data_IF_557319694047
#
_entry.id   IF_557319694047
#
_cell.length_a   1.000
_cell.length_b   1.000
_cell.length_c   1.000
_cell.angle_alpha   90.00
_cell.angle_beta   90.00
_cell.angle_gamma   90.00
#
_symmetry.space_group_name_H-M   'P 1'
#
loop_
_entity.id
_entity.type
_entity.pdbx_description
1 polymer ?
#
# COMPACT_ATOMS: atom_id res chain seq x y z
N UNK A 1 -7.12 5.79 2.89
CA UNK A 1 -8.05 6.76 3.31
C UNK A 1 -7.79 7.90 4.23
N UNK A 2 -8.56 9.25 4.09
CA UNK A 2 -8.52 10.34 4.95
C UNK A 2 -7.39 10.31 6.22
N UNK A 3 -6.39 10.77 6.19
CA UNK A 3 -5.62 10.45 7.22
C UNK A 3 -6.49 11.53 8.68
N UNK A 4 -6.70 10.85 9.46
CA UNK A 4 -7.58 11.34 10.53
C UNK A 4 -7.36 13.22 11.09
N UNK A 5 -8.32 14.31 9.69
CA UNK A 5 -8.64 15.77 10.40
C UNK A 5 -8.11 16.48 9.19
N UNK A 6 -7.62 15.76 7.98
CA UNK A 6 -7.56 16.92 6.43
C UNK A 6 -8.71 16.51 5.92
N UNK A 7 -8.95 17.58 5.04
CA UNK A 7 -9.91 18.06 4.34
C UNK A 7 -9.98 18.53 2.71
N UNK A 8 -10.29 17.97 1.86
CA UNK A 8 -9.71 18.63 0.60
C UNK A 8 -10.03 19.97 0.72
N UNK A 9 -8.78 20.67 -0.28
CA UNK A 9 -8.29 22.17 0.05
C UNK A 9 -7.45 22.52 1.10
N UNK A 10 -7.15 21.47 1.54
CA UNK A 10 -5.90 21.68 2.91
C UNK A 10 -4.28 21.90 2.20
N UNK A 11 -3.65 22.98 2.21
CA UNK A 11 -2.01 22.92 1.75
C UNK A 11 -1.07 22.41 3.20
N UNK A 12 -0.53 21.93 2.94
CA UNK A 12 0.36 21.36 4.09
C UNK A 12 1.62 22.43 3.92
N UNK A 13 2.03 23.24 5.25
CA UNK A 13 3.31 24.02 5.10
C UNK A 13 4.49 23.28 5.54
N UNK A 14 4.03 22.92 6.97
CA UNK A 14 5.28 22.06 7.58
C UNK A 14 4.60 20.78 8.23
N UNK A 15 5.67 20.03 8.35
CA UNK A 15 5.21 18.93 9.32
C UNK A 15 6.25 18.71 10.57
N UNK A 16 5.93 17.97 11.61
CA UNK A 16 6.88 18.16 13.10
C UNK A 16 7.94 19.30 12.91
N UNK A 17 7.16 20.70 12.36
CA UNK A 17 8.19 21.71 12.42
C UNK A 17 8.94 22.30 11.63
N UNK A 18 9.24 21.13 10.88
CA UNK A 18 9.72 20.98 9.32
C UNK A 18 9.36 21.66 8.28
N UNK A 19 9.71 22.92 7.28
CA UNK A 19 9.05 23.27 6.03
C UNK A 19 8.96 22.65 5.43
N UNK A 20 7.81 22.56 4.76
CA UNK A 20 7.27 21.32 3.54
C UNK A 20 6.54 22.25 2.61
N UNK A 21 7.91 22.11 1.41
CA UNK A 21 8.06 23.24 0.11
C UNK A 21 6.88 22.76 -0.57
N UNK A 22 6.65 21.40 -0.94
CA UNK A 22 5.99 20.52 -1.86
C UNK A 22 5.43 19.37 -1.67
N UNK A 23 5.10 18.48 -2.85
CA UNK A 23 4.52 17.14 -2.58
C UNK A 23 5.57 15.98 -2.50
N UNK A 24 7.13 16.25 -3.00
CA UNK A 24 7.98 15.61 -3.01
C UNK A 24 8.64 15.43 -1.71
N UNK A 25 8.81 16.67 -1.19
CA UNK A 25 9.24 17.22 0.09
C UNK A 25 8.61 16.05 1.30
N UNK A 26 6.92 16.14 1.12
CA UNK A 26 5.92 15.83 1.73
C UNK A 26 6.28 14.39 2.03
N UNK A 27 6.35 13.68 0.74
CA UNK A 27 6.97 12.05 0.54
C UNK A 27 7.86 11.90 1.14
N UNK A 28 9.35 12.66 1.00
CA UNK A 28 10.31 11.95 1.54
C UNK A 28 10.23 12.29 3.02
N UNK A 29 9.49 13.23 4.12
CA UNK A 29 9.24 13.32 5.02
C UNK A 29 8.36 12.16 5.95
N UNK A 30 7.31 11.85 4.49
CA UNK A 30 6.81 10.36 5.45
C UNK A 30 7.43 9.42 5.27
N UNK A 31 8.06 9.18 4.10
CA UNK A 31 8.95 8.01 4.56
C UNK A 31 10.26 7.94 5.45
N UNK A 32 10.48 8.84 6.55
CA UNK A 32 11.78 8.95 7.33
C UNK A 32 10.56 8.59 8.43
N UNK A 33 9.48 8.81 8.83
CA UNK A 33 9.27 8.63 9.74
C UNK A 33 9.20 7.47 10.62
N UNK A 34 8.88 7.02 11.11
CA UNK A 34 9.20 5.85 12.12
C UNK A 34 7.39 5.47 12.51
N UNK A 35 7.24 4.15 12.20
CA UNK A 35 6.50 3.62 12.32
C UNK A 35 5.07 3.43 13.78
N UNK A 36 4.05 4.14 13.82
CA UNK A 36 3.05 4.89 14.72
C UNK A 36 3.79 5.78 15.25
N UNK A 37 4.38 6.60 14.93
CA UNK A 37 4.33 7.82 15.00
C UNK A 37 3.34 9.16 14.69
N UNK A 38 2.95 9.88 15.75
CA UNK A 38 2.03 10.89 15.96
C UNK A 38 2.87 12.04 14.83
N UNK A 39 2.44 12.61 14.07
CA UNK A 39 2.95 13.44 13.02
C UNK A 39 2.02 14.61 13.18
N UNK A 40 2.54 15.89 13.73
CA UNK A 40 2.34 16.77 13.87
C UNK A 40 2.40 17.72 12.32
N UNK A 41 0.95 18.37 11.67
CA UNK A 41 1.03 18.52 10.29
C UNK A 41 0.61 20.08 10.59
N UNK A 42 1.27 21.52 10.07
CA UNK A 42 0.80 22.93 9.69
C UNK A 42 0.33 22.95 8.55
N UNK A 43 -0.87 23.38 8.67
CA UNK A 43 -1.99 23.31 7.02
C UNK A 43 -2.43 24.52 6.86
N UNK A 44 -2.49 25.08 6.23
CA UNK A 44 -3.68 26.34 5.53
C UNK A 44 -4.78 25.65 4.84
N UNK A 45 -6.00 25.84 5.90
CA UNK A 45 -7.51 25.50 5.24
C UNK A 45 -7.87 26.66 5.28
N UNK A 46 -8.43 27.03 4.02
CA UNK A 46 -9.36 28.38 4.11
C UNK A 46 -8.31 29.52 4.20
N UNK A 47 -6.99 29.34 4.16
CA UNK A 47 -6.49 30.87 4.63
C UNK A 47 -5.87 30.73 5.71
N UNK A 48 -6.64 30.16 6.52
CA UNK A 48 -6.63 29.83 8.16
C UNK A 48 -5.16 29.28 8.84
N UNK A 49 -4.13 29.34 9.48
CA UNK A 49 -3.44 28.07 9.47
C UNK A 49 -3.93 27.22 11.28
N UNK A 50 -4.17 25.81 10.28
CA UNK A 50 -4.28 24.93 11.64
C UNK A 50 -3.20 24.07 11.52
N UNK A 51 -3.35 23.47 12.94
CA UNK A 51 -2.58 22.18 12.94
C UNK A 51 -3.31 21.26 13.27
N UNK A 52 -2.89 19.96 12.76
CA UNK A 52 -3.25 18.80 12.39
C UNK A 52 -2.46 17.42 13.17
N UNK A 53 -2.35 16.84 14.36
CA UNK A 53 -1.59 16.23 14.76
C UNK A 53 -2.50 14.50 13.86
N UNK A 54 -1.82 13.90 13.15
CA UNK A 54 -2.33 12.31 12.97
C UNK A 54 -1.76 11.67 13.04
N UNK A 55 -2.38 10.63 13.36
CA UNK A 55 -1.29 9.57 13.66
C UNK A 55 -1.10 8.80 12.68
N UNK A 56 0.21 8.47 11.92
CA UNK A 56 0.41 7.59 10.93
C UNK A 56 0.31 5.95 11.58
N UNK A 57 -0.68 5.72 11.38
CA UNK A 57 -1.78 4.17 11.98
C UNK A 57 -0.57 3.40 11.19
N UNK A 58 0.24 2.11 12.12
CA UNK A 58 0.82 1.03 11.35
C UNK A 58 -0.53 0.71 10.37
N UNK A 59 -0.18 0.85 8.65
CA UNK A 59 -0.76 -0.19 8.18
C UNK A 59 0.00 -1.52 8.18
N UNK A 60 -0.51 -2.27 8.13
CA UNK A 60 0.32 -3.54 8.51
C UNK A 60 1.06 -3.67 7.63
N UNK A 61 2.26 -3.97 7.70
CA UNK A 61 3.34 -4.35 7.33
C UNK A 61 3.03 -5.44 5.84
N UNK A 62 2.56 -5.92 6.70
CA UNK A 62 2.20 -7.46 6.13
C UNK A 62 0.66 -7.94 6.62
N UNK A 63 -0.02 -8.28 5.32
CA UNK A 63 -1.90 -8.58 5.22
C UNK A 63 -1.68 -9.89 4.91
N UNK A 64 -2.61 -10.70 5.32
CA UNK A 64 -2.72 -12.10 5.48
C UNK A 64 -3.66 -12.07 4.15
N UNK A 65 -3.56 -13.30 2.99
CA UNK A 65 -4.13 -13.25 1.93
C UNK A 65 -5.94 -13.39 2.17
N UNK A 66 -6.19 -14.34 2.64
CA UNK A 66 -7.37 -14.78 3.33
C UNK A 66 -8.51 -13.74 3.44
N UNK A 67 -7.42 -12.16 3.86
CA UNK A 67 -7.80 -11.02 4.48
C UNK A 67 -8.82 -10.21 3.51
N UNK A 68 -8.14 -10.49 2.01
CA UNK A 68 -8.34 -10.25 0.78
C UNK A 68 -9.74 -10.46 0.01
N UNK A 69 -8.99 -12.38 -0.14
CA UNK A 69 -10.39 -13.02 -0.50
C UNK A 69 -9.51 -14.70 -0.53
N UNK A 70 -10.79 -15.41 0.10
CA UNK A 70 -10.21 -16.96 0.72
C UNK A 70 -9.54 -17.97 -0.76
N UNK A 71 -9.50 -17.01 -1.56
CA UNK A 71 -8.52 -18.05 -2.82
C UNK A 71 -6.86 -17.60 -2.78
N UNK A 72 -6.93 -16.07 -2.03
CA UNK A 72 -5.26 -16.56 -1.54
C UNK A 72 -4.47 -16.93 -0.21
N UNK A 73 -5.68 -17.40 0.05
CA UNK A 73 -5.89 -17.98 1.75
C UNK A 73 -4.42 -18.73 1.72
N UNK A 74 -3.44 -18.62 2.95
CA UNK A 74 -1.98 -19.16 2.94
C UNK A 74 -0.51 -18.30 1.85
N UNK A 75 -1.18 -16.94 1.52
CA UNK A 75 -0.24 -15.75 1.18
C UNK A 75 -0.44 -15.21 2.41
N UNK A 76 1.23 -14.13 2.44
CA UNK A 76 1.56 -12.92 3.26
C UNK A 76 1.74 -12.13 1.90
N UNK A 77 0.90 -10.88 1.62
CA UNK A 77 1.15 -9.92 0.99
C UNK A 77 1.85 -8.22 2.13
N UNK A 78 2.92 -7.91 1.56
CA UNK A 78 3.82 -6.73 2.29
C UNK A 78 3.85 -5.49 0.91
N UNK A 79 3.99 -4.33 1.85
CA UNK A 79 4.78 -3.07 0.85
C UNK A 79 5.95 -3.70 0.71
N UNK A 80 5.54 -2.88 -0.85
CA UNK A 80 7.50 -3.39 -1.27
C UNK A 80 8.45 -2.31 -0.58
N UNK A 81 9.41 -3.37 -0.59
CA UNK A 81 10.39 -2.97 0.01
C UNK A 81 11.56 -1.29 -0.93
N UNK A 82 11.73 -0.41 0.26
CA UNK A 82 12.02 0.78 -0.37
C UNK A 82 13.43 0.71 -1.83
N UNK A 83 13.50 0.00 -1.58
CA UNK A 83 14.93 -0.34 -2.66
C UNK A 83 13.96 -0.96 -4.10
N UNK A 84 13.01 -1.46 -4.13
CA UNK A 84 12.50 -1.55 -5.42
C UNK A 84 11.42 -0.49 -6.03
N UNK A 85 10.85 0.43 -4.84
CA UNK A 85 9.89 1.37 -4.92
C UNK A 85 11.42 2.87 -5.83
N UNK A 86 12.20 2.77 -5.12
CA UNK A 86 13.28 3.69 -5.55
C UNK A 86 13.43 3.14 -7.18
N UNK A 87 13.47 2.02 -7.80
CA UNK A 87 13.75 1.32 -8.78
C UNK A 87 12.67 1.73 -9.58
N UNK A 88 11.28 2.36 -9.81
CA UNK A 88 10.34 2.48 -10.35
C UNK A 88 9.27 1.59 -10.47
N UNK A 89 9.33 0.57 -9.38
CA UNK A 89 8.56 -0.38 -9.44
C UNK A 89 7.31 -0.17 -8.52
N UNK A 90 6.37 -0.31 -8.57
CA UNK A 90 5.08 -0.25 -7.97
C UNK A 90 4.01 -1.42 -7.89
N UNK A 91 3.21 -1.48 -6.82
CA UNK A 91 3.16 -3.26 -6.58
C UNK A 91 2.95 -3.54 -4.91
N UNK A 92 2.52 -4.81 -4.78
CA UNK A 92 2.55 -5.40 -3.72
C UNK A 92 3.22 -6.54 -3.45
N UNK A 93 4.21 -7.07 -2.75
CA UNK A 93 4.83 -8.01 -2.30
C UNK A 93 4.52 -9.43 -2.02
N UNK A 94 4.74 -10.12 -2.56
CA UNK A 94 4.62 -11.57 -1.87
C UNK A 94 5.42 -12.18 -1.00
N UNK A 95 5.33 -11.33 0.10
CA UNK A 95 6.34 -11.87 1.08
C UNK A 95 6.62 -13.40 1.50
N UNK A 96 5.42 -14.23 1.45
CA UNK A 96 5.58 -15.56 1.71
C UNK A 96 4.27 -16.26 1.88
N UNK A 97 4.66 -17.39 0.88
CA UNK A 97 3.56 -18.53 0.57
C UNK A 97 3.68 -19.90 1.19
N UNK A 98 2.50 -19.94 2.25
CA UNK A 98 2.81 -21.78 2.92
C UNK A 98 2.54 -22.64 1.78
N UNK A 99 3.38 -23.31 1.94
CA UNK A 99 3.46 -24.91 0.96
C UNK A 99 2.14 -25.68 1.41
N UNK A 100 1.72 -26.14 0.37
CA UNK A 100 0.01 -26.48 0.26
C UNK A 100 -1.00 -25.86 0.28
N UNK A 101 -0.73 -24.74 0.21
CA UNK A 101 -2.27 -23.52 0.48
C UNK A 101 -2.90 -23.35 -0.30
N UNK A 102 -4.18 -22.63 -1.19
CA UNK A 102 -4.67 -22.49 -2.09
C UNK A 102 -3.73 -21.53 -2.76
N UNK A 103 -3.31 -20.35 -2.43
CA UNK A 103 -2.32 -19.45 -2.86
C UNK A 103 -1.35 -20.55 -3.66
N UNK A 104 -0.62 -21.27 -3.06
CA UNK A 104 0.68 -21.99 -3.80
C UNK A 104 -0.01 -22.55 -5.07
N UNK A 105 -1.39 -23.75 -4.40
CA UNK A 105 -1.50 -24.33 -5.60
C UNK A 105 -2.31 -23.34 -6.65
N UNK A 106 -2.71 -22.47 -6.50
CA UNK A 106 -2.51 -20.82 -7.83
C UNK A 106 -1.31 -20.52 -8.50
N UNK A 107 -0.56 -21.00 -8.11
CA UNK A 107 0.93 -20.99 -8.48
C UNK A 107 2.02 -19.63 -7.99
N UNK A 108 1.27 -19.04 -7.04
CA UNK A 108 1.25 -17.67 -6.23
C UNK A 108 3.06 -18.38 -5.52
N UNK A 109 3.80 -17.55 -5.57
CA UNK A 109 5.44 -17.56 -4.69
C UNK A 109 5.61 -16.87 -4.71
N UNK A 110 6.53 -16.81 -3.14
CA UNK A 110 6.72 -15.57 -2.14
C UNK A 110 8.27 -14.94 -2.96
N UNK A 111 8.02 -13.99 -3.31
CA UNK A 111 9.14 -12.88 -4.39
C UNK A 111 8.47 -12.33 -5.45
N UNK A 112 6.89 -12.76 -5.77
CA UNK A 112 6.29 -12.10 -6.56
C UNK A 112 5.61 -10.89 -6.13
N UNK A 113 5.42 -9.92 -7.59
CA UNK A 113 5.10 -8.53 -6.87
C UNK A 113 3.76 -8.15 -7.95
N UNK A 114 2.35 -8.40 -7.08
CA UNK A 114 1.65 -7.83 -7.55
C UNK A 114 1.28 -6.68 -8.38
N UNK A 115 1.34 -6.51 -9.81
CA UNK A 115 1.42 -5.03 -10.38
C UNK A 115 -0.29 -5.06 -10.34
N UNK A 116 -0.96 -5.79 -10.54
CA UNK A 116 -2.52 -5.57 -11.03
C UNK A 116 -3.51 -6.82 -10.55
N UNK A 117 -4.70 -6.56 -10.21
CA UNK A 117 -6.04 -7.57 -10.12
C UNK A 117 -6.52 -7.67 -11.26
N UNK A 118 -7.51 -8.46 -11.30
CA UNK A 118 -9.25 -8.31 -11.77
C UNK A 118 -9.80 -7.08 -11.10
N UNK A 119 -9.60 -6.28 -10.40
CA UNK A 119 -10.53 -5.27 -9.22
C UNK A 119 -9.21 -3.93 -9.76
N UNK A 120 -8.01 -3.70 -10.83
CA UNK A 120 -7.82 -2.56 -11.16
C UNK A 120 -6.24 -2.97 -10.76
N UNK A 121 -5.49 -1.62 -11.07
CA UNK A 121 -4.40 -1.50 -11.22
C UNK A 121 -3.65 -1.56 -9.48
N UNK A 122 -2.41 -2.00 -8.86
CA UNK A 122 -2.05 -2.00 -7.69
C UNK A 122 -1.45 -1.31 -7.45
N UNK A 123 -1.23 -0.34 -6.76
CA UNK A 123 0.34 0.58 -6.91
C UNK A 123 0.78 0.40 -5.61
N UNK A 124 -0.39 0.21 -4.53
CA UNK A 124 0.45 -0.61 -2.98
C UNK A 124 -0.31 -1.26 -1.89
N UNK A 125 -0.58 -1.87 -1.18
CA UNK A 125 -1.07 -2.56 -0.19
C UNK A 125 -2.62 -1.88 0.05
N UNK A 126 -2.71 -0.01 0.11
CA UNK A 126 -3.83 0.35 0.18
C UNK A 126 -4.50 0.14 -1.01
N UNK A 127 -4.05 0.24 -2.28
CA UNK A 127 -4.85 0.20 -3.56
C UNK A 127 -5.22 -1.16 -3.69
N UNK A 128 -4.62 -2.54 -3.07
CA UNK A 128 -4.94 -3.77 -3.04
C UNK A 128 -5.88 -4.24 -2.24
N UNK A 129 -6.21 -3.68 -1.18
CA UNK A 129 -7.34 -4.06 -0.59
C UNK A 129 -8.35 -2.94 -0.80
N UNK A 130 -8.05 -1.99 -1.32
CA UNK A 130 -9.10 -1.25 -1.64
C UNK A 130 -10.27 -2.08 -2.87
N UNK A 131 -9.13 -2.63 -3.42
CA UNK A 131 -10.25 -3.59 -4.66
C UNK A 131 -10.55 -4.47 -3.96
N UNK A 132 -10.79 -5.02 -3.04
CA UNK A 132 -11.35 -6.51 -2.38
C UNK A 132 -12.29 -6.15 -1.57
N UNK A 133 -12.81 -4.50 -1.68
CA UNK A 133 -14.16 -3.86 -0.76
C UNK A 133 -15.69 -5.10 -1.33
N UNK A 134 -15.30 -5.31 -2.25
CA UNK A 134 -16.47 -6.42 -2.79
C UNK A 134 -15.68 -7.41 -3.63
N UNK A 135 -15.89 -8.88 -3.13
CA UNK A 135 -14.92 -9.88 -3.27
C UNK A 135 -15.55 -10.27 -5.31
N UNK A 136 -15.02 -10.07 -6.27
CA UNK A 136 -14.73 -10.44 -7.15
C UNK A 136 -15.15 -12.07 -7.55
N UNK A 137 -16.51 -11.83 -8.64
CA UNK A 137 -17.01 -13.01 -9.06
C UNK A 137 -15.26 -14.11 -9.71
N UNK A 138 -14.64 -13.51 -10.26
CA UNK A 138 -13.57 -13.95 -11.41
C UNK A 138 -12.21 -13.13 -10.40
N UNK A 139 -10.90 -14.04 -9.89
CA UNK A 139 -10.18 -12.92 -9.54
C UNK A 139 -8.64 -13.83 -10.03
N UNK A 140 -8.06 -12.75 -10.82
CA UNK A 140 -6.71 -13.52 -11.44
C UNK A 140 -5.64 -11.93 -10.94
N UNK A 141 -4.70 -12.73 -10.90
CA UNK A 141 -3.27 -11.40 -10.39
C UNK A 141 -2.73 -11.32 -11.35
N UNK A 142 -1.94 -10.32 -11.94
CA UNK A 142 -1.29 -9.72 -12.89
C UNK A 142 0.14 -9.86 -11.46
N UNK A 143 1.12 -10.86 -12.01
CA UNK A 143 2.35 -10.27 -11.29
C UNK A 143 3.67 -10.38 -11.91
N UNK A 144 4.98 -9.91 -11.41
CA UNK A 144 5.94 -9.89 -11.61
C UNK A 144 7.24 -10.73 -10.76
N UNK A 145 7.87 -11.07 -11.85
CA UNK A 145 8.61 -12.83 -11.31
C UNK A 145 9.89 -12.70 -11.87
N UNK A 146 10.82 -12.59 -11.20
CA UNK A 146 11.97 -12.63 -12.21
C UNK A 146 12.26 -11.54 -12.84
N UNK A 147 11.49 -10.28 -13.01
CA UNK A 147 11.26 -9.35 -13.99
C UNK A 147 10.34 -9.83 -15.37
N UNK A 148 10.14 -10.74 -15.35
CA UNK A 148 9.19 -11.30 -16.24
C UNK A 148 7.43 -11.02 -15.73
N UNK A 149 6.61 -10.34 -16.46
CA UNK A 149 5.18 -10.41 -16.15
C UNK A 149 4.64 -11.72 -16.37
N UNK A 150 3.69 -12.52 -15.51
CA UNK A 150 2.60 -13.21 -15.71
C UNK A 150 1.16 -12.88 -15.07
N UNK A 151 -0.03 -13.57 -15.78
CA UNK A 151 -1.23 -13.53 -14.62
C UNK A 151 -1.49 -15.04 -14.41
N UNK A 152 -1.71 -14.79 -13.09
CA UNK A 152 -1.87 -16.17 -12.59
C UNK A 152 -3.93 -15.96 -11.93
N UNK A 153 -4.57 -16.98 -12.64
CA UNK A 153 -6.29 -17.15 -12.83
C UNK A 153 -6.24 -17.54 -10.97
N UNK A 154 -6.87 -16.98 -10.17
CA UNK A 154 -6.81 -17.40 -8.49
C UNK A 154 -8.63 -17.96 -8.91
N UNK A 155 -8.47 -19.50 -8.39
CA UNK A 155 -9.35 -20.60 -8.09
C UNK A 155 -9.80 -21.24 -7.12
#
# INVERSE_FOLDING_TARGET
>A
AAQAGLRAGDVITAANGQPIGGRDALRNFEGLQALGSRVTLAVLREGKPVTLQIGLKEQPRSIAGAEFDPRLAGATFSELPANLRNSGLSGVLVESVARGSRAAQNGLQAGDVVIAATTGAVDDIAAFRAGFTRQPADLALRVMRGGQQGVLPMR
#
